data_IF_507444242351
#
_entry.id   IF_507444242351
#
_cell.length_a   1.000
_cell.length_b   1.000
_cell.length_c   1.000
_cell.angle_alpha   90.00
_cell.angle_beta   90.00
_cell.angle_gamma   90.00
#
_symmetry.space_group_name_H-M   'P 1'
#
loop_
_entity.id
_entity.type
_entity.pdbx_description
1 polymer ?
#
# COMPACT_ATOMS: atom_id res chain seq x y z
N UNK A 1 55.16 -20.46 42.03
CA UNK A 1 54.01 -19.79 41.66
C UNK A 1 54.34 -19.75 40.17
N UNK A 2 53.10 -20.37 39.38
CA UNK A 2 53.24 -20.29 37.74
C UNK A 2 52.54 -19.28 37.06
N UNK A 3 53.28 -18.30 36.41
CA UNK A 3 52.40 -17.50 35.82
C UNK A 3 52.65 -17.90 34.44
N UNK A 4 51.06 -17.95 33.90
CA UNK A 4 50.85 -18.54 32.19
C UNK A 4 50.47 -17.51 31.89
N UNK A 5 51.36 -17.46 30.59
CA UNK A 5 50.91 -16.31 29.30
C UNK A 5 49.92 -16.92 28.22
N UNK A 6 49.03 -16.54 28.47
CA UNK A 6 47.89 -16.23 27.28
C UNK A 6 47.94 -15.64 26.11
N UNK A 7 48.16 -16.40 25.45
CA UNK A 7 48.02 -15.60 23.59
C UNK A 7 46.49 -15.37 23.07
N UNK A 8 45.97 -13.93 23.01
CA UNK A 8 44.86 -13.67 22.95
C UNK A 8 45.02 -13.67 21.02
N UNK A 9 44.30 -14.37 20.84
CA UNK A 9 44.60 -13.91 19.32
C UNK A 9 42.98 -13.57 19.14
N UNK A 10 43.36 -11.99 18.26
CA UNK A 10 42.63 -11.24 18.11
C UNK A 10 42.09 -11.78 16.46
N UNK A 11 40.66 -12.61 16.49
CA UNK A 11 40.64 -13.14 14.99
C UNK A 11 39.48 -11.63 14.51
N UNK A 12 39.86 -11.15 13.82
CA UNK A 12 38.75 -9.96 12.67
C UNK A 12 37.80 -10.66 12.36
N UNK A 13 36.67 -10.61 12.81
CA UNK A 13 35.29 -11.16 12.27
C UNK A 13 35.25 -9.77 10.76
N UNK A 14 35.88 -10.88 9.84
CA UNK A 14 34.50 -10.34 8.19
C UNK A 14 33.75 -10.34 8.44
N UNK A 15 33.04 -9.14 8.53
CA UNK A 15 31.70 -8.94 8.21
C UNK A 15 31.84 -8.84 6.59
N UNK A 16 30.92 -9.82 6.50
CA UNK A 16 30.85 -10.37 5.02
C UNK A 16 29.80 -9.65 4.81
N UNK A 17 29.26 -8.33 4.04
CA UNK A 17 28.18 -8.01 3.07
C UNK A 17 27.05 -9.27 2.58
N UNK A 18 26.39 -9.74 3.80
CA UNK A 18 25.27 -10.78 3.01
C UNK A 18 24.63 -9.57 1.89
N UNK A 19 25.17 -10.14 0.55
CA UNK A 19 24.76 -9.47 -0.51
C UNK A 19 23.41 -9.92 -1.08
N UNK A 20 22.22 -8.94 -0.69
CA UNK A 20 21.18 -8.85 -0.80
C UNK A 20 20.89 -9.92 -2.37
N UNK A 21 20.40 -11.03 -2.53
CA UNK A 21 20.06 -11.13 -3.86
C UNK A 21 19.19 -10.07 -4.74
N UNK A 22 19.78 -9.64 -5.93
CA UNK A 22 18.87 -8.96 -6.55
C UNK A 22 17.99 -9.69 -6.80
N UNK A 23 16.31 -9.05 -6.72
CA UNK A 23 15.09 -9.18 -7.50
C UNK A 23 15.52 -9.66 -8.89
N UNK A 24 14.53 -10.71 -9.49
CA UNK A 24 14.26 -10.99 -10.48
C UNK A 24 13.14 -10.56 -10.89
N UNK A 25 12.89 -10.92 -12.41
CA UNK A 25 11.39 -10.23 -13.03
C UNK A 25 10.45 -10.61 -12.51
N UNK A 26 10.23 -11.79 -12.14
CA UNK A 26 9.38 -12.80 -11.79
C UNK A 26 9.24 -12.61 -10.07
N UNK A 27 9.67 -12.30 -9.89
CA UNK A 27 9.31 -11.81 -7.73
C UNK A 27 9.05 -10.68 -7.80
N UNK A 28 9.41 -9.85 -8.65
CA UNK A 28 8.86 -8.32 -9.04
C UNK A 28 7.40 -8.41 -8.82
N UNK A 29 7.12 -9.20 -10.12
CA UNK A 29 5.53 -9.63 -10.97
C UNK A 29 4.79 -10.33 -9.76
N UNK A 30 5.45 -11.23 -8.96
CA UNK A 30 4.89 -11.77 -7.64
C UNK A 30 4.50 -10.77 -6.62
N UNK A 31 5.06 -10.14 -6.18
CA UNK A 31 5.19 -9.18 -5.25
C UNK A 31 3.83 -8.10 -5.41
N UNK A 32 3.97 -7.56 -6.81
CA UNK A 32 2.89 -6.92 -7.27
C UNK A 32 1.49 -8.18 -7.32
N UNK A 33 1.36 -8.95 -7.59
CA UNK A 33 0.62 -10.30 -7.41
C UNK A 33 0.22 -10.02 -5.54
N UNK A 34 0.89 -9.91 -4.80
CA UNK A 34 0.62 -10.04 -3.15
C UNK A 34 0.15 -8.59 -2.71
N UNK A 35 0.30 -7.46 -3.51
CA UNK A 35 -0.24 -6.49 -2.79
C UNK A 35 -1.59 -6.17 -3.54
N UNK A 36 -2.05 -6.95 -4.79
CA UNK A 36 -2.64 -6.85 -5.28
C UNK A 36 -4.22 -7.67 -4.49
N UNK A 37 -3.20 -8.79 -4.16
CA UNK A 37 -4.33 -9.51 -3.58
C UNK A 37 -4.88 -8.87 -2.00
N UNK A 38 -3.75 -8.05 -1.56
CA UNK A 38 -4.21 -7.22 0.01
C UNK A 38 -5.44 -6.75 -0.37
N UNK A 39 -5.23 -5.66 -1.56
CA UNK A 39 -6.34 -4.86 -1.79
C UNK A 39 -7.55 -5.33 -2.52
N UNK A 40 -7.68 -6.50 -2.93
CA UNK A 40 -8.58 -7.00 -2.95
C UNK A 40 -9.73 -7.82 -2.22
N UNK A 41 -8.74 -8.39 -0.87
CA UNK A 41 -9.47 -9.09 0.53
C UNK A 41 -9.54 -7.73 1.12
N UNK A 42 -9.34 -6.41 1.12
CA UNK A 42 -10.39 -5.05 1.67
C UNK A 42 -11.22 -5.01 1.16
N UNK A 43 -11.04 -4.98 -0.06
CA UNK A 43 -12.14 -4.97 -0.99
C UNK A 43 -13.51 -5.59 -0.81
N UNK A 44 -12.73 -6.89 -0.64
CA UNK A 44 -14.06 -7.79 -0.29
C UNK A 44 -14.54 -7.74 1.17
N UNK A 45 -14.08 -7.79 1.71
CA UNK A 45 -14.18 -7.58 3.65
C UNK A 45 -14.99 -6.36 3.18
N UNK A 46 -14.92 -4.73 3.00
CA UNK A 46 -15.84 -3.80 2.71
C UNK A 46 -16.92 -4.10 2.39
N UNK A 47 -17.19 -5.26 1.22
CA UNK A 47 -18.16 -4.91 0.41
C UNK A 47 -18.93 -5.79 1.42
N UNK A 48 -18.84 -6.56 2.05
CA UNK A 48 -19.70 -7.27 3.16
C UNK A 48 -20.35 -6.10 4.38
N UNK A 49 -19.64 -5.02 4.55
CA UNK A 49 -20.03 -4.39 5.66
C UNK A 49 -21.80 -3.61 4.96
N UNK A 50 -22.88 -3.88 5.89
CA UNK A 50 -24.28 -3.66 5.65
C UNK A 50 -24.06 -1.68 5.89
N UNK A 51 -25.24 -1.41 5.41
CA UNK A 51 -25.49 0.02 5.34
C UNK A 51 -25.83 0.43 6.97
N UNK A 52 -25.92 0.04 7.90
CA UNK A 52 -26.68 -0.26 8.97
C UNK A 52 -25.47 -1.07 10.18
N UNK A 53 -24.31 -1.42 10.04
CA UNK A 53 -23.57 -1.67 10.87
C UNK A 53 -23.74 -1.13 12.54
N UNK A 54 -23.83 -2.56 13.35
CA UNK A 54 -23.73 -2.02 14.52
C UNK A 54 -22.47 -1.33 14.77
N UNK A 55 -22.20 -0.55 16.07
CA UNK A 55 -20.88 -0.21 16.54
C UNK A 55 -19.69 -1.08 16.79
N UNK A 56 -20.40 -2.35 17.08
CA UNK A 56 -18.78 -3.72 17.12
C UNK A 56 -18.31 -3.74 15.65
N UNK A 57 -19.62 -4.09 14.84
CA UNK A 57 -19.21 -4.15 13.26
C UNK A 57 -18.35 -3.41 12.92
N UNK A 58 -18.55 -2.20 12.84
CA UNK A 58 -18.10 -0.54 11.89
C UNK A 58 -16.51 -0.84 13.20
N UNK A 59 -16.32 -0.87 14.58
CA UNK A 59 -15.32 -1.23 15.27
C UNK A 59 -14.05 -1.98 14.66
N UNK A 60 -14.51 -2.93 14.30
CA UNK A 60 -14.03 -4.22 13.50
C UNK A 60 -13.90 -4.12 12.22
N UNK A 61 -14.45 -3.53 11.53
CA UNK A 61 -14.05 -2.86 9.86
C UNK A 61 -13.25 -1.83 9.59
N UNK A 62 -13.32 -0.85 10.34
CA UNK A 62 -12.31 -0.02 10.35
C UNK A 62 -11.07 -0.30 10.87
N UNK A 63 -11.03 -1.42 11.74
CA UNK A 63 -9.88 -2.37 11.72
C UNK A 63 -9.21 -2.86 10.99
N UNK A 64 -10.03 -3.54 10.41
CA UNK A 64 -9.93 -4.55 8.93
C UNK A 64 -8.97 -3.69 7.69
N UNK A 65 -10.10 -2.40 7.85
CA UNK A 65 -9.36 -1.10 6.39
C UNK A 65 -7.71 -0.92 6.81
N UNK A 66 -7.43 -0.42 8.20
CA UNK A 66 -6.60 0.38 8.98
C UNK A 66 -5.34 -0.65 8.53
N UNK A 67 -6.09 -1.72 9.19
CA UNK A 67 -4.44 -2.44 9.09
C UNK A 67 -4.46 -3.40 7.36
N UNK A 68 -5.26 -3.10 7.04
CA UNK A 68 -5.48 -3.91 5.29
C UNK A 68 -4.17 -2.69 4.82
N UNK A 69 -4.43 -1.40 4.65
CA UNK A 69 -3.89 -0.40 3.71
C UNK A 69 -2.56 -0.66 5.10
N UNK A 70 -2.00 -0.94 6.24
CA UNK A 70 -1.09 -0.80 6.65
C UNK A 70 -0.01 -2.14 6.37
N UNK A 71 -0.98 -3.49 6.21
CA UNK A 71 0.30 -4.51 5.59
C UNK A 71 0.32 -3.93 3.63
N UNK A 72 -0.03 -3.21 3.49
CA UNK A 72 -0.07 -3.19 1.79
C UNK A 72 0.86 -2.09 2.01
N UNK A 73 1.22 -1.20 2.76
CA UNK A 73 2.35 -0.10 3.06
C UNK A 73 3.49 -1.01 3.55
N UNK A 74 3.76 -1.79 4.45
CA UNK A 74 4.86 -2.87 4.55
C UNK A 74 5.10 -3.60 3.31
N UNK A 75 4.16 -3.55 2.82
CA UNK A 75 5.03 -5.14 1.50
C UNK A 75 5.17 -3.79 0.30
N UNK A 76 4.67 -2.91 -0.12
CA UNK A 76 5.50 -1.61 -0.80
C UNK A 76 6.86 -1.34 -0.43
N UNK A 77 6.90 -0.91 0.89
CA UNK A 77 8.12 -0.41 1.81
C UNK A 77 9.44 -1.47 1.96
N UNK A 78 8.94 -2.93 1.72
CA UNK A 78 10.02 -4.28 1.68
C UNK A 78 10.57 -4.25 0.39
N UNK A 79 9.63 -3.82 -0.99
CA UNK A 79 9.69 -3.79 -2.25
C UNK A 79 10.50 -3.02 -2.31
N UNK A 80 10.39 -1.75 -1.92
CA UNK A 80 11.28 -0.56 -2.23
C UNK A 80 12.97 -0.57 -2.50
N UNK A 81 13.03 -0.92 -0.91
CA UNK A 81 14.05 -1.37 -0.14
C UNK A 81 14.70 -2.30 -1.25
N UNK A 82 13.89 -3.48 -1.74
CA UNK A 82 14.21 -4.63 -2.45
C UNK A 82 14.90 -4.46 -3.94
N UNK A 83 14.43 -2.89 -3.99
CA UNK A 83 14.71 -2.91 -5.39
C UNK A 83 15.58 -1.69 -5.67
N UNK A 84 16.18 -1.01 -4.67
CA UNK A 84 16.97 0.03 -4.31
C UNK A 84 18.40 -0.81 -4.73
N UNK A 85 18.54 -2.27 -4.15
CA UNK A 85 19.45 -3.29 -4.44
C UNK A 85 19.78 -3.45 -5.19
N UNK A 86 18.88 -3.56 -6.63
CA UNK A 86 19.21 -4.81 -7.38
C UNK A 86 19.07 -3.74 -9.06
N UNK A 87 20.33 -4.29 -9.51
CA UNK A 87 20.61 -3.48 -10.82
C UNK A 87 19.07 -3.72 -11.61
N UNK A 88 18.94 -2.87 -12.51
CA UNK A 88 18.08 -2.16 -13.91
C UNK A 88 18.28 -3.36 -14.36
N UNK A 89 16.85 -4.08 -14.92
CA UNK A 89 16.79 -5.16 -15.78
C UNK A 89 16.77 -4.11 -17.09
N UNK A 90 18.24 -5.37 -17.69
CA UNK A 90 18.29 -4.90 -19.11
C UNK A 90 17.92 -5.77 -20.43
N UNK A 91 17.07 -6.73 -19.63
CA UNK A 91 16.38 -7.49 -20.89
C UNK A 91 15.02 -7.19 -21.07
N UNK A 92 14.65 -6.85 -22.24
CA UNK A 92 13.05 -6.23 -22.67
C UNK A 92 12.07 -7.30 -22.50
N UNK A 93 12.21 -8.52 -22.03
CA UNK A 93 10.93 -9.67 -21.89
C UNK A 93 11.07 -9.03 -20.49
N UNK A 94 12.13 -8.79 -19.49
CA UNK A 94 11.56 -8.86 -17.87
C UNK A 94 11.19 -7.28 -17.84
N UNK A 95 10.60 -6.35 -18.62
CA UNK A 95 10.64 -5.00 -18.56
C UNK A 95 9.40 -5.51 -18.93
N UNK A 96 8.88 -6.18 -20.04
CA UNK A 96 7.54 -6.18 -20.86
C UNK A 96 6.73 -7.20 -19.11
N UNK A 97 7.60 -8.17 -18.63
CA UNK A 97 6.83 -9.03 -17.72
C UNK A 97 6.16 -8.28 -16.76
N UNK A 98 7.14 -6.98 -15.58
CA UNK A 98 6.73 -6.21 -15.03
C UNK A 98 5.57 -5.38 -15.33
N UNK A 99 5.49 -4.53 -16.04
CA UNK A 99 5.03 -3.93 -16.91
C UNK A 99 3.23 -5.04 -17.37
N UNK A 100 2.79 -5.90 -17.69
CA UNK A 100 2.31 -6.67 -17.94
C UNK A 100 1.43 -7.10 -16.68
N UNK A 101 1.96 -7.12 -15.54
CA UNK A 101 2.11 -7.58 -14.20
C UNK A 101 0.77 -6.17 -13.67
N UNK A 102 1.71 -4.72 -13.73
CA UNK A 102 0.68 -3.64 -13.74
C UNK A 102 -0.39 -3.46 -14.41
N UNK A 103 -0.57 -3.86 -15.68
CA UNK A 103 -1.42 -3.86 -16.68
C UNK A 103 -2.40 -4.58 -16.90
N UNK A 104 -2.12 -5.99 -17.13
CA UNK A 104 -2.87 -6.98 -17.52
C UNK A 104 -3.54 -8.25 -16.21
N UNK A 105 -2.66 -8.06 -15.40
CA UNK A 105 -3.47 -9.16 -14.14
C UNK A 105 -4.07 -9.61 -13.93
N UNK A 106 -5.49 -8.85 -14.42
CA UNK A 106 -6.66 -8.22 -13.73
C UNK A 106 -6.33 -7.03 -12.73
N UNK A 107 -5.64 -6.17 -13.17
CA UNK A 107 -5.04 -4.76 -13.22
C UNK A 107 -4.66 -4.31 -11.75
N UNK A 108 -3.84 -4.65 -10.86
CA UNK A 108 -3.27 -4.11 -10.21
C UNK A 108 -3.65 -2.71 -9.93
N UNK A 109 -3.73 -1.62 -10.91
CA UNK A 109 -4.25 -0.45 -10.70
C UNK A 109 -5.56 -0.53 -10.59
N UNK A 110 -6.67 -1.26 -11.85
CA UNK A 110 -7.66 -1.15 -11.61
C UNK A 110 -8.28 -2.16 -10.09
N UNK A 111 -8.04 -2.85 -9.30
CA UNK A 111 -8.28 -3.23 -7.77
C UNK A 111 -7.92 -2.25 -7.14
N UNK A 112 -6.68 -1.34 -6.95
CA UNK A 112 -6.37 -0.61 -5.65
C UNK A 112 -7.72 0.58 -6.54
N UNK A 113 -7.81 0.78 -7.32
CA UNK A 113 -8.82 1.59 -7.69
C UNK A 113 -10.28 1.29 -7.60
N UNK A 114 -10.51 0.21 -7.76
CA UNK A 114 -11.63 -0.63 -7.28
C UNK A 114 -11.83 -0.32 -5.75
N UNK A 115 -11.07 -0.97 -4.93
CA UNK A 115 -10.82 -0.60 -3.46
C UNK A 115 -11.21 0.65 -3.00
N UNK A 116 -10.08 1.63 -3.67
CA UNK A 116 -10.27 3.26 -3.48
C UNK A 116 -12.01 3.69 -3.87
N UNK A 117 -12.70 3.18 -4.48
CA UNK A 117 -13.82 3.37 -4.74
C UNK A 117 -14.63 3.20 -3.79
N UNK A 118 -14.80 1.76 -3.65
CA UNK A 118 -15.39 1.16 -2.12
C UNK A 118 -15.63 1.63 -1.15
N UNK A 119 -14.10 1.88 -0.50
CA UNK A 119 -13.78 3.16 0.76
C UNK A 119 -14.37 4.59 0.48
N UNK A 120 -14.23 5.22 -0.45
CA UNK A 120 -15.06 6.47 -0.63
C UNK A 120 -16.50 6.33 -0.35
N UNK A 121 -16.98 5.23 -0.95
CA UNK A 121 -18.35 5.00 -0.74
C UNK A 121 -18.89 4.29 0.47
N UNK A 122 -18.21 3.49 1.38
CA UNK A 122 -18.61 3.57 2.69
C UNK A 122 -17.80 5.09 3.67
N UNK A 123 -17.36 5.66 3.10
CA UNK A 123 -17.51 6.99 3.83
C UNK A 123 -18.44 7.47 5.02
N UNK A 124 -19.73 8.12 4.26
CA UNK A 124 -21.08 8.24 5.09
C UNK A 124 -21.17 6.99 6.72
N UNK A 125 -20.96 5.81 6.36
CA UNK A 125 -20.76 5.03 7.28
C UNK A 125 -19.91 5.16 8.59
N UNK A 126 -18.55 4.83 7.77
CA UNK A 126 -17.04 5.73 8.66
C UNK A 126 -17.50 6.98 9.33
N UNK A 127 -18.00 7.44 8.32
CA UNK A 127 -18.55 8.85 9.44
C UNK A 127 -19.73 9.25 10.20
N UNK A 128 -20.52 8.54 10.47
CA UNK A 128 -21.23 8.34 11.45
C UNK A 128 -20.61 8.08 12.80
N UNK A 129 -19.76 7.42 12.81
CA UNK A 129 -18.74 6.65 14.35
C UNK A 129 -17.98 7.40 14.09
N UNK A 130 -17.07 8.45 13.76
CA UNK A 130 -16.10 9.17 13.69
C UNK A 130 -14.76 8.32 13.67
N UNK A 131 -15.11 7.44 12.20
CA UNK A 131 -14.08 6.30 12.08
C UNK A 131 -13.14 6.72 10.99
N UNK A 132 -13.43 7.73 10.08
CA UNK A 132 -12.98 8.55 8.71
C UNK A 132 -11.30 9.28 9.40
N UNK A 133 -10.86 9.37 10.86
CA UNK A 133 -9.33 10.41 10.78
C UNK A 133 -8.36 9.11 10.79
N UNK A 134 -8.24 7.79 11.41
CA UNK A 134 -7.32 6.70 10.75
C UNK A 134 -7.38 6.40 9.92
N UNK A 135 -8.39 5.89 9.41
CA UNK A 135 -8.63 5.54 7.82
C UNK A 135 -7.65 7.06 6.82
N UNK A 136 -7.70 8.12 7.34
CA UNK A 136 -7.34 9.20 5.94
C UNK A 136 -5.69 9.04 7.18
N UNK A 137 -5.62 9.21 7.81
CA UNK A 137 -4.16 9.04 8.29
C UNK A 137 -3.36 8.07 7.31
N UNK A 138 -3.65 6.79 7.48
CA UNK A 138 -3.18 5.77 6.41
C UNK A 138 -3.23 5.87 5.17
N UNK A 139 -4.28 6.40 4.67
CA UNK A 139 -4.38 6.62 2.88
C UNK A 139 -3.11 7.86 2.84
N UNK A 140 -2.62 8.97 3.54
CA UNK A 140 -1.71 9.51 3.31
C UNK A 140 -0.46 8.94 3.11
N UNK A 141 -0.10 8.07 4.23
CA UNK A 141 1.09 7.01 4.60
C UNK A 141 0.50 5.89 3.11
N UNK A 142 -0.36 5.40 2.63
CA UNK A 142 -0.22 4.66 1.31
C UNK A 142 -0.08 5.49 0.42
N UNK A 143 0.06 6.54 0.01
CA UNK A 143 0.05 7.61 -0.99
C UNK A 143 1.60 8.11 -1.13
N UNK A 144 2.84 8.16 0.03
CA UNK A 144 4.37 8.31 0.08
C UNK A 144 4.64 6.56 -0.33
N UNK A 145 3.93 5.61 -0.05
CA UNK A 145 4.45 4.40 0.04
C UNK A 145 4.25 4.09 -1.67
N UNK A 146 3.18 4.17 -2.69
CA UNK A 146 2.49 4.18 -3.95
C UNK A 146 4.16 5.36 -4.48
N UNK A 147 4.40 6.14 -4.10
CA UNK A 147 5.31 7.23 -4.72
C UNK A 147 6.74 6.44 -4.85
N UNK A 148 6.97 5.94 -3.73
CA UNK A 148 8.76 5.54 -3.48
C UNK A 148 8.60 3.95 -4.42
N UNK A 149 7.63 2.86 -4.31
CA UNK A 149 7.62 1.80 -4.93
C UNK A 149 7.53 2.44 -6.37
N UNK A 150 6.96 3.19 -6.65
CA UNK A 150 6.74 3.57 -8.47
C UNK A 150 8.24 3.92 -8.93
N UNK A 151 8.88 5.29 -7.98
CA UNK A 151 10.21 5.80 -8.16
C UNK A 151 11.17 4.51 -8.50
N UNK A 152 10.84 3.37 -7.61
CA UNK A 152 12.22 2.50 -7.41
C UNK A 152 11.79 1.56 -8.25
N UNK A 153 10.10 1.19 -8.84
CA UNK A 153 10.16 0.13 -10.10
C UNK A 153 10.68 1.27 -11.77
N UNK A 154 10.10 2.15 -11.92
CA UNK A 154 10.91 3.16 -12.83
C UNK A 154 12.49 3.10 -12.90
N UNK A 155 13.13 2.99 -11.88
CA UNK A 155 14.53 2.84 -11.73
C UNK A 155 14.89 1.62 -11.83
N UNK A 156 14.59 0.29 -11.73
CA UNK A 156 14.78 -0.61 -11.59
C UNK A 156 14.03 -1.48 -13.13
N UNK A 157 13.15 -0.94 -13.85
CA UNK A 157 12.50 -0.89 -15.59
C UNK A 157 13.05 0.28 -16.37
N UNK A 158 13.64 0.41 -16.63
CA UNK A 158 13.58 2.42 -17.25
C UNK A 158 13.33 1.78 -18.65
N UNK A 159 13.23 0.86 -19.69
CA UNK A 159 12.68 0.46 -20.73
C UNK A 159 11.02 0.70 -20.25
N UNK A 160 10.43 0.41 -19.03
CA UNK A 160 9.27 0.78 -19.36
C UNK A 160 8.27 1.44 -18.40
N UNK A 161 9.37 2.90 -17.76
CA UNK A 161 9.05 3.95 -16.99
C UNK A 161 7.85 4.74 -17.39
N UNK A 162 7.33 4.67 -18.56
CA UNK A 162 6.35 5.86 -18.93
C UNK A 162 5.54 5.16 -18.52
N UNK A 163 5.03 3.41 -18.67
CA UNK A 163 3.49 3.16 -17.85
C UNK A 163 3.54 3.08 -16.94
N UNK A 164 5.22 2.51 -15.82
CA UNK A 164 4.52 3.16 -14.43
C UNK A 164 4.45 3.88 -13.95
N UNK A 165 5.11 5.21 -14.85
CA UNK A 165 4.45 6.79 -14.69
C UNK A 165 2.78 7.16 -14.87
N UNK A 166 2.39 6.28 -15.89
CA UNK A 166 0.93 6.61 -16.11
C UNK A 166 0.62 5.70 -14.96
N UNK A 167 0.50 4.88 -14.61
CA UNK A 167 -0.15 3.72 -13.59
C UNK A 167 0.19 4.64 -12.24
N UNK A 168 1.34 5.05 -11.99
CA UNK A 168 1.29 5.53 -10.63
C UNK A 168 0.39 7.04 -10.77
N UNK A 169 0.24 8.12 -11.56
CA UNK A 169 -0.50 8.98 -11.43
C UNK A 169 -2.36 8.47 -11.56
N UNK A 170 -2.04 7.84 -11.99
CA UNK A 170 -3.86 7.24 -12.05
C UNK A 170 -3.99 6.23 -10.39
N UNK A 171 -2.94 5.53 -9.92
CA UNK A 171 -3.61 5.82 -8.66
C UNK A 171 -3.29 6.86 -7.48
N UNK A 172 -2.16 7.75 -7.78
CA UNK A 172 -2.06 9.29 -7.15
C UNK A 172 -3.24 9.83 -7.48
N UNK A 173 -4.06 9.89 -8.23
CA UNK A 173 -5.50 10.62 -8.16
C UNK A 173 -6.80 9.53 -7.81
N UNK A 174 -6.30 8.62 -7.48
CA UNK A 174 -7.62 7.81 -7.05
C UNK A 174 -7.51 7.78 -5.20
N UNK A 175 -6.13 7.70 -5.06
CA UNK A 175 -5.66 7.80 -3.37
C UNK A 175 -6.04 9.32 -2.98
N UNK A 176 -5.59 10.06 -3.46
CA UNK A 176 -5.60 11.96 -3.28
C UNK A 176 -7.44 12.11 -3.49
N UNK A 177 -7.81 11.58 -4.32
CA UNK A 177 -9.59 11.64 -4.39
C UNK A 177 -10.18 11.10 -2.83
N UNK A 178 -9.58 10.10 -2.57
CA UNK A 178 -10.07 9.10 -1.20
C UNK A 178 -9.65 9.96 0.17
N UNK A 179 -8.51 10.34 -0.12
CA UNK A 179 -8.01 11.18 0.97
C UNK A 179 -8.80 12.55 1.55
N UNK A 180 -8.96 13.19 0.28
CA UNK A 180 -10.32 14.26 0.48
C UNK A 180 -11.40 13.78 1.01
N UNK A 181 -11.87 12.88 0.61
CA UNK A 181 -13.18 12.74 1.01
C UNK A 181 -13.10 12.15 2.53
N UNK A 182 -11.90 11.63 2.78
CA UNK A 182 -12.13 11.10 4.40
C UNK A 182 -11.53 12.25 5.18
N UNK A 183 -11.03 13.53 4.56
CA UNK A 183 -10.32 14.47 5.51
C UNK A 183 -11.67 15.30 5.66
N UNK A 184 -13.04 15.07 4.89
CA UNK A 184 -14.09 15.53 5.22
C UNK A 184 -14.87 15.75 6.71
N UNK A 185 -15.26 17.22 6.96
CA UNK A 185 -15.85 17.12 8.35
C UNK A 185 -17.24 16.78 8.18
N UNK A 186 -17.84 16.04 9.32
CA UNK A 186 -18.82 15.31 9.19
C UNK A 186 -19.34 15.43 10.10
N UNK A 187 -20.72 15.28 10.32
CA UNK A 187 -21.95 16.02 11.37
C UNK A 187 -22.67 14.48 11.38
N UNK A 188 -22.65 13.68 12.54
CA UNK A 188 -23.21 12.41 12.62
C UNK A 188 -24.76 13.01 12.52
N UNK A 189 -26.19 12.04 12.43
CA UNK A 189 -27.17 12.24 12.65
C UNK A 189 -27.51 11.53 12.97
N UNK A 190 -28.81 11.24 14.35
CA UNK A 190 -29.72 10.94 15.02
C UNK A 190 -30.42 9.53 14.12
N UNK A 191 -30.64 9.49 12.86
CA UNK A 191 -31.78 9.26 11.69
C UNK A 191 -30.78 8.73 10.98
N UNK A 192 -29.68 8.12 11.07
CA UNK A 192 -29.16 7.29 10.29
C UNK A 192 -29.88 5.39 9.89
N UNK A 193 -29.81 5.30 8.72
CA UNK A 193 -29.23 5.51 8.08
C UNK A 193 -30.09 6.06 7.01
N UNK A 194 -31.87 6.33 7.22
CA UNK A 194 -32.26 7.15 6.71
C UNK A 194 -31.64 8.67 6.34
N UNK A 195 -31.47 9.20 6.92
CA UNK A 195 -30.48 10.57 6.62
C UNK A 195 -29.10 9.97 6.81
N UNK A 196 -28.05 10.28 5.79
CA UNK A 196 -26.79 10.61 6.01
C UNK A 196 -26.23 11.09 7.07
N UNK A 197 -24.80 11.23 7.45
CA UNK A 197 -24.08 12.38 8.03
C UNK A 197 -24.24 13.74 7.26
N UNK A 198 -24.09 14.81 7.29
CA UNK A 198 -23.54 16.00 6.76
C UNK A 198 -22.56 16.34 6.61
N UNK A 199 -21.72 16.23 5.26
CA UNK A 199 -20.35 16.38 5.64
C UNK A 199 -19.73 17.32 4.43
N UNK A 200 -18.72 18.40 5.20
CA UNK A 200 -18.11 19.66 4.55
C UNK A 200 -17.01 19.20 4.28
N UNK A 201 -16.33 19.72 2.89
CA UNK A 201 -14.69 19.44 2.39
C UNK A 201 -14.05 20.67 3.66
N UNK A 202 -12.84 20.01 4.25
CA UNK A 202 -11.99 21.29 4.62
C UNK A 202 -10.91 21.19 3.47
N UNK A 203 -10.65 22.63 3.18
CA UNK A 203 -9.83 22.79 2.22
C UNK A 203 -8.26 22.65 2.78
N UNK A 204 -8.08 21.46 2.48
CA UNK A 204 -6.48 21.08 2.59
C UNK A 204 -5.67 22.26 2.07
#
# INVERSE_FOLDING_TARGET
MKLTIAAILATSIFFIPQALAALTSVQVVTNIGIVTTQSKNINDALSTLPVSPSSSQLASMSTTVVNGFQAIISSLANDDTAMQTTPPFTVQSDCDAVVAALSTVSSFVQIHQTLLSTVIGKHTIFAQFGATAPITAVLRTLEGAIDSFAYGLIALIPCGAASVTTDQQALDTSVGNTIEKYAQLCIPTPFYPTVPPVCVGVGL
#
